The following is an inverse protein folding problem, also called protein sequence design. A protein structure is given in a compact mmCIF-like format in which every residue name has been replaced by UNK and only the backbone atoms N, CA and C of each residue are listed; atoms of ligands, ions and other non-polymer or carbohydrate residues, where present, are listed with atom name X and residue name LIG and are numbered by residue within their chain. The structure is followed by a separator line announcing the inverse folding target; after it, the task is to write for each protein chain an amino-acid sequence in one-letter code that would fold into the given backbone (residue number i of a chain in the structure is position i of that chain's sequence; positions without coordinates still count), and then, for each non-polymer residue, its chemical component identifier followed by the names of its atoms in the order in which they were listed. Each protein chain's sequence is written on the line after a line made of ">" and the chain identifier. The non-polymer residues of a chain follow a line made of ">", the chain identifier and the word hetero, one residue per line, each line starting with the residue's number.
data_IF_660881114264
#
_entry.id   IF_660881114264
#
_cell.length_a   1.000
_cell.length_b   1.000
_cell.length_c   1.000
_cell.angle_alpha   90.00
_cell.angle_beta   90.00
_cell.angle_gamma   90.00
#
_symmetry.space_group_name_H-M   'P 1'
#
loop_
_entity.id
_entity.type
_entity.pdbx_description
1 polymer ?
#
# COMPACT_ATOMS: atom_id res chain seq x y z
N UNK A 1 11.87 -4.27 -51.91
CA UNK A 1 10.71 -3.68 -52.75
C UNK A 1 10.16 -2.58 -51.91
N UNK A 2 10.47 -1.52 -51.80
CA UNK A 2 10.47 -0.43 -51.66
C UNK A 2 10.27 0.26 -49.91
N UNK A 3 11.29 0.53 -49.25
CA UNK A 3 11.24 1.69 -48.12
C UNK A 3 10.37 3.34 -48.34
N UNK A 4 9.62 2.77 -47.26
CA UNK A 4 8.95 4.59 -47.25
C UNK A 4 9.38 4.74 -45.97
N UNK A 5 10.50 5.58 -45.69
CA UNK A 5 10.64 6.58 -44.81
C UNK A 5 9.58 7.51 -44.75
N UNK A 6 9.50 8.18 -43.49
CA UNK A 6 8.40 8.81 -43.04
C UNK A 6 9.24 9.93 -41.85
N UNK A 7 9.63 11.21 -42.13
CA UNK A 7 10.58 11.60 -41.18
C UNK A 7 9.40 12.37 -40.12
N UNK A 8 9.90 12.77 -38.82
CA UNK A 8 9.15 13.55 -38.53
C UNK A 8 8.61 14.80 -38.06
N UNK A 9 7.39 15.38 -38.37
CA UNK A 9 7.04 16.41 -38.53
C UNK A 9 7.24 17.71 -37.13
N UNK A 10 8.34 18.05 -37.41
CA UNK A 10 8.32 19.37 -35.87
C UNK A 10 7.40 20.36 -35.86
N UNK A 11 6.59 20.19 -35.16
CA UNK A 11 5.64 20.95 -34.62
C UNK A 11 6.17 22.27 -33.83
N UNK A 12 6.24 23.22 -33.84
CA UNK A 12 6.55 24.83 -33.46
C UNK A 12 5.20 24.99 -32.64
N UNK A 13 5.11 24.98 -31.47
CA UNK A 13 4.11 25.55 -30.26
C UNK A 13 4.05 27.40 -30.85
N UNK A 14 2.70 28.07 -30.60
CA UNK A 14 2.57 29.45 -31.19
C UNK A 14 2.79 30.19 -30.09
N UNK A 15 3.41 31.18 -30.36
CA UNK A 15 3.64 32.42 -29.69
C UNK A 15 2.51 32.70 -28.84
N UNK A 16 2.98 32.94 -27.63
CA UNK A 16 1.90 33.58 -27.06
C UNK A 16 2.14 35.75 -26.83
N UNK A 17 0.94 35.91 -26.81
CA UNK A 17 0.99 37.41 -26.97
C UNK A 17 1.38 38.26 -25.66
N UNK A 18 2.55 39.29 -25.66
CA UNK A 18 2.52 39.93 -24.55
C UNK A 18 1.36 40.50 -23.70
N UNK A 19 1.57 39.95 -22.44
CA UNK A 19 0.78 40.76 -21.54
C UNK A 19 1.17 42.24 -21.05
N UNK A 20 0.74 43.12 -21.46
CA UNK A 20 1.36 44.60 -20.39
C UNK A 20 0.43 44.62 -19.16
N UNK A 21 1.95 44.63 -18.50
CA UNK A 21 1.46 44.97 -16.73
C UNK A 21 1.64 46.50 -16.57
N UNK A 22 0.15 46.60 -16.60
CA UNK A 22 0.49 48.26 -15.46
C UNK A 22 0.67 48.32 -14.43
N UNK A 23 1.80 48.32 -14.29
CA UNK A 23 2.53 49.09 -12.63
C UNK A 23 1.58 49.83 -12.03
N UNK A 24 1.65 48.88 -10.85
CA UNK A 24 0.60 49.64 -9.94
C UNK A 24 1.75 49.08 -8.66
N UNK A 25 1.87 50.89 -8.15
CA UNK A 25 2.53 50.88 -6.78
C UNK A 25 2.16 50.85 -6.10
N UNK A 26 2.96 49.57 -5.39
CA UNK A 26 2.78 49.67 -4.28
C UNK A 26 3.40 49.92 -2.93
N UNK A 27 2.90 50.05 -1.98
CA UNK A 27 3.59 50.76 -0.50
C UNK A 27 4.46 49.91 0.03
N UNK A 28 5.63 50.68 0.28
CA UNK A 28 6.91 49.76 0.89
C UNK A 28 6.85 49.18 2.40
N UNK A 29 5.64 48.54 2.60
CA UNK A 29 5.41 48.13 3.88
C UNK A 29 5.24 46.54 4.04
N UNK A 30 4.75 45.95 3.14
CA UNK A 30 4.85 44.12 3.22
C UNK A 30 6.13 43.44 3.24
N UNK A 31 6.97 44.09 2.32
CA UNK A 31 8.36 43.20 2.44
C UNK A 31 9.36 42.22 3.85
N UNK A 32 9.30 43.16 4.82
CA UNK A 32 9.75 43.03 6.01
C UNK A 32 9.17 41.70 6.69
N UNK A 33 7.53 41.77 6.45
CA UNK A 33 6.96 40.91 7.57
C UNK A 33 6.80 39.21 6.51
N UNK A 34 7.10 39.92 5.61
CA UNK A 34 6.81 38.20 4.46
C UNK A 34 8.29 37.51 4.46
N UNK A 35 9.74 38.25 4.82
CA UNK A 35 10.88 37.71 4.75
C UNK A 35 11.04 36.88 6.23
N UNK A 36 10.25 37.70 7.09
CA UNK A 36 10.39 37.44 8.59
C UNK A 36 9.77 35.66 8.66
N UNK A 37 8.35 35.92 8.31
CA UNK A 37 7.34 34.25 8.48
C UNK A 37 8.27 33.53 7.50
N UNK A 38 8.97 33.70 6.17
CA UNK A 38 9.55 33.34 5.57
C UNK A 38 10.77 31.91 6.05
N UNK A 39 11.74 32.95 7.02
CA UNK A 39 12.83 32.55 8.07
C UNK A 39 12.17 31.83 8.80
N UNK A 40 10.77 32.15 9.44
CA UNK A 40 10.21 31.62 10.20
C UNK A 40 9.66 30.03 10.08
N UNK A 41 9.33 30.00 9.08
CA UNK A 41 8.77 28.61 8.60
C UNK A 41 9.86 27.93 8.00
N UNK A 42 11.24 28.35 7.47
CA UNK A 42 12.61 27.54 7.33
C UNK A 42 13.25 27.18 8.96
N UNK A 43 13.47 27.95 9.67
CA UNK A 43 13.53 27.42 11.11
C UNK A 43 12.85 26.61 11.55
N UNK A 44 11.53 26.58 11.32
CA UNK A 44 10.32 26.02 12.22
C UNK A 44 10.74 24.13 11.29
N UNK A 45 10.85 24.21 10.10
CA UNK A 45 11.25 22.85 9.30
C UNK A 45 12.77 22.49 9.31
N UNK A 46 13.28 23.45 9.72
CA UNK A 46 14.90 22.77 10.69
C UNK A 46 14.85 22.32 11.97
N UNK A 47 13.66 22.90 12.32
CA UNK A 47 13.35 21.99 14.24
C UNK A 47 13.04 20.75 14.16
N UNK A 48 11.55 20.84 13.07
CA UNK A 48 10.80 19.54 13.11
C UNK A 48 12.01 18.68 12.36
N UNK A 49 12.73 18.87 11.53
CA UNK A 49 13.90 18.11 10.88
C UNK A 49 14.61 17.87 12.30
N UNK A 50 15.36 18.60 12.98
CA UNK A 50 16.25 18.28 13.86
C UNK A 50 15.94 17.66 15.57
N UNK A 51 14.33 17.41 15.90
CA UNK A 51 13.76 17.40 16.59
C UNK A 51 13.46 15.63 16.85
N UNK A 52 13.88 14.69 15.64
CA UNK A 52 13.40 13.43 14.88
C UNK A 52 14.33 12.73 15.34
N UNK A 53 14.81 12.17 16.23
CA UNK A 53 15.68 11.73 16.92
C UNK A 53 16.21 10.53 15.53
N UNK A 54 17.71 11.30 15.51
CA UNK A 54 18.20 10.33 14.17
C UNK A 54 18.89 9.00 14.18
N UNK A 55 18.89 8.61 15.30
CA UNK A 55 19.92 7.47 15.77
C UNK A 55 19.56 5.96 15.44
N UNK A 56 18.38 5.81 15.67
CA UNK A 56 17.31 4.40 14.96
C UNK A 56 17.38 4.19 14.02
N UNK A 57 16.98 5.31 13.52
CA UNK A 57 16.22 5.14 12.04
C UNK A 57 17.03 4.94 10.41
N UNK A 58 18.22 5.67 10.88
CA UNK A 58 18.99 5.65 9.63
C UNK A 58 19.90 4.57 8.92
N UNK A 59 20.11 3.60 10.05
CA UNK A 59 20.13 2.29 10.06
C UNK A 59 19.56 1.68 9.10
N UNK A 60 18.15 1.69 9.01
CA UNK A 60 17.13 0.90 8.60
C UNK A 60 16.61 1.87 6.58
N UNK A 61 17.20 2.94 6.38
CA UNK A 61 16.89 3.09 5.23
C UNK A 61 18.13 2.67 4.04
N UNK A 62 18.50 1.43 4.18
CA UNK A 62 19.32 1.07 3.28
C UNK A 62 18.05 0.73 1.79
N UNK A 63 18.50 0.22 0.79
CA UNK A 63 17.97 0.06 -0.27
C UNK A 63 17.52 -1.13 -0.53
N UNK A 64 17.99 -2.17 1.27
CA UNK A 64 17.45 -3.40 0.91
C UNK A 64 16.01 -4.01 1.59
N UNK A 65 15.57 -2.55 2.16
CA UNK A 65 14.62 -2.59 3.41
C UNK A 65 13.08 -2.30 2.25
N UNK A 66 12.18 -2.70 2.13
CA UNK A 66 10.88 -2.30 1.60
C UNK A 66 10.54 -0.91 2.21
N UNK A 67 10.54 -0.55 3.53
CA UNK A 67 9.73 0.00 4.63
C UNK A 67 10.79 0.04 5.88
N UNK A 68 10.78 0.72 6.71
CA UNK A 68 11.27 0.95 8.04
C UNK A 68 10.49 0.03 8.90
N UNK A 69 11.05 -0.25 9.72
CA UNK A 69 10.26 -1.52 10.58
C UNK A 69 9.15 -0.89 11.41
N UNK A 70 9.49 0.11 12.14
CA UNK A 70 8.93 0.98 12.71
C UNK A 70 7.56 1.36 12.06
N UNK A 71 7.50 1.26 11.02
CA UNK A 71 6.12 2.06 10.31
C UNK A 71 5.37 0.63 9.60
N UNK A 72 6.27 0.06 9.82
CA UNK A 72 5.35 -1.75 9.70
C UNK A 72 4.84 -2.62 10.84
N UNK A 73 5.06 -1.68 12.03
CA UNK A 73 4.56 -2.23 13.20
C UNK A 73 2.77 -2.74 12.58
N UNK A 74 1.75 -1.50 12.18
CA UNK A 74 0.70 -1.94 12.15
C UNK A 74 0.38 -3.43 11.34
N UNK A 75 1.24 -3.84 10.39
CA UNK A 75 0.99 -4.69 9.00
C UNK A 75 1.19 -5.91 10.49
N UNK A 76 2.35 -5.89 11.32
CA UNK A 76 2.58 -7.01 12.05
C UNK A 76 1.34 -7.23 12.83
N UNK A 77 0.99 -6.73 13.34
CA UNK A 77 -0.30 -6.64 14.22
C UNK A 77 -1.81 -7.42 13.42
N UNK A 78 -2.20 -6.24 12.52
CA UNK A 78 -3.01 -6.81 11.21
C UNK A 78 -2.88 -8.07 10.46
N UNK A 79 -1.19 -8.56 10.92
CA UNK A 79 -1.04 -9.92 9.81
C UNK A 79 -1.64 -11.11 11.07
N UNK A 80 -2.61 -10.74 12.04
CA UNK A 80 -3.70 -11.68 12.67
C UNK A 80 -5.48 -11.48 12.07
N UNK A 81 -5.61 -11.11 11.23
CA UNK A 81 -6.50 -10.63 10.74
C UNK A 81 -7.44 -12.09 10.11
N UNK A 82 -6.48 -12.62 9.82
CA UNK A 82 -6.94 -14.11 9.03
C UNK A 82 -7.15 -15.13 10.10
N UNK A 83 -7.60 -14.74 11.49
CA UNK A 83 -7.83 -15.03 12.60
C UNK A 83 -9.64 -15.57 12.26
N UNK A 84 -9.91 -14.27 11.89
CA UNK A 84 -11.32 -14.42 12.33
C UNK A 84 -11.96 -15.47 11.10
N UNK A 85 -11.70 -15.64 9.97
CA UNK A 85 -12.41 -16.33 9.02
C UNK A 85 -12.24 -17.76 9.45
N UNK A 86 -10.32 -17.74 10.01
CA UNK A 86 -10.67 -19.31 10.57
C UNK A 86 -11.64 -19.60 11.54
N UNK A 87 -11.46 -18.90 13.13
CA UNK A 87 -12.61 -18.85 14.14
C UNK A 87 -13.84 -19.06 13.11
N UNK A 88 -14.22 -18.10 12.58
CA UNK A 88 -15.87 -18.41 12.12
C UNK A 88 -15.93 -20.07 11.35
N UNK A 89 -15.23 -20.37 10.83
CA UNK A 89 -15.23 -21.50 10.21
C UNK A 89 -15.08 -22.89 10.64
N UNK A 90 -14.55 -22.66 11.79
CA UNK A 90 -13.87 -23.91 12.71
C UNK A 90 -15.13 -24.15 14.31
N UNK A 91 -15.40 -22.65 14.29
CA UNK A 91 -17.37 -22.48 14.99
C UNK A 91 -18.20 -23.28 14.74
N UNK A 92 -17.95 -22.86 13.42
CA UNK A 92 -19.58 -23.64 12.70
C UNK A 92 -19.30 -24.83 12.08
N UNK A 93 -18.52 -25.60 11.47
CA UNK A 93 -18.14 -26.79 10.98
C UNK A 93 -16.67 -27.20 11.31
N UNK A 94 -16.21 -27.66 12.21
CA UNK A 94 -14.56 -28.19 12.76
C UNK A 94 -14.59 -29.87 12.25
N UNK A 95 -15.55 -30.26 11.77
CA UNK A 95 -15.05 -31.41 10.97
C UNK A 95 -15.10 -31.27 9.66
N UNK A 96 -15.38 -30.15 9.13
CA UNK A 96 -15.36 -30.01 7.77
C UNK A 96 -14.42 -29.73 7.42
N UNK A 97 -13.52 -30.76 6.13
CA UNK A 97 -12.14 -30.59 5.31
C UNK A 97 -12.34 -29.30 4.80
N UNK A 98 -13.71 -28.21 4.39
CA UNK A 98 -12.98 -26.86 3.96
C UNK A 98 -12.47 -26.20 5.04
N UNK A 99 -13.67 -26.19 5.83
CA UNK A 99 -13.29 -25.15 7.66
C UNK A 99 -11.91 -25.65 8.21
N UNK A 100 -11.34 -27.24 7.99
CA UNK A 100 -9.98 -27.26 7.97
C UNK A 100 -8.94 -26.97 7.33
N UNK A 101 -9.02 -26.77 6.03
CA UNK A 101 -8.08 -25.77 4.81
C UNK A 101 -8.59 -24.59 5.42
N UNK A 102 -9.44 -24.01 5.48
CA UNK A 102 -9.19 -22.29 5.57
C UNK A 102 -8.43 -21.89 6.80
N UNK A 103 -8.81 -22.67 7.82
CA UNK A 103 -7.89 -22.66 9.34
C UNK A 103 -6.36 -22.72 9.16
N UNK A 104 -5.88 -24.05 8.50
CA UNK A 104 -5.31 -24.04 7.92
C UNK A 104 -3.84 -22.97 7.17
N UNK A 105 -4.92 -22.17 6.15
CA UNK A 105 -4.26 -21.42 5.22
C UNK A 105 -4.25 -20.28 5.70
N UNK A 106 -4.95 -19.40 6.70
CA UNK A 106 -5.13 -18.63 7.07
C UNK A 106 -3.94 -18.37 8.64
N UNK A 107 -4.07 -19.94 9.41
CA UNK A 107 -2.57 -20.37 9.95
C UNK A 107 -1.06 -19.71 9.21
N UNK A 108 -1.21 -20.68 8.16
CA UNK A 108 0.09 -19.91 7.69
C UNK A 108 0.37 -18.30 6.82
N UNK A 109 -0.77 -17.96 6.69
CA UNK A 109 -0.66 -16.48 6.29
C UNK A 109 -0.22 -15.88 7.63
N UNK A 110 -0.76 -15.96 8.77
CA UNK A 110 -0.33 -15.35 9.80
C UNK A 110 0.92 -15.40 9.81
N UNK A 111 1.40 -16.50 9.83
CA UNK A 111 3.01 -17.04 10.07
C UNK A 111 4.03 -16.56 8.94
N UNK A 112 3.09 -16.22 7.67
CA UNK A 112 4.17 -16.01 6.37
C UNK A 112 4.51 -14.25 7.07
N UNK A 113 3.15 -13.53 7.09
CA UNK A 113 2.95 -11.87 7.09
C UNK A 113 3.75 -11.62 8.22
N UNK A 114 3.33 -12.71 9.26
CA UNK A 114 4.34 -11.96 10.65
C UNK A 114 5.87 -11.77 10.69
N UNK A 115 6.51 -13.36 9.55
CA UNK A 115 8.28 -13.13 9.83
C UNK A 115 7.93 -12.00 8.27
N UNK A 116 7.91 -11.85 7.53
CA UNK A 116 7.80 -10.63 6.31
C UNK A 116 7.35 -9.38 7.44
N UNK A 117 6.60 -9.37 7.60
CA UNK A 117 6.48 -7.56 7.77
C UNK A 117 7.48 -7.21 9.42
N UNK A 118 7.93 -7.89 10.08
CA UNK A 118 9.02 -7.71 10.92
C UNK A 118 10.19 -7.29 10.95
N UNK A 119 10.23 -7.62 9.17
CA UNK A 119 11.83 -7.05 8.33
C UNK A 119 11.56 -7.09 7.10
N UNK A 120 10.59 -6.19 6.58
CA UNK A 120 10.12 -6.11 5.48
C UNK A 120 11.15 -5.81 4.31
N UNK A 121 12.31 -7.28 3.64
CA UNK A 121 13.06 -6.88 2.61
C UNK A 121 12.70 -7.07 1.30
N UNK A 122 13.33 -6.21 0.34
CA UNK A 122 12.68 -6.78 -1.35
C UNK A 122 13.21 -8.30 -1.64
N UNK A 123 14.02 -8.26 -1.45
CA UNK A 123 14.58 -9.60 -2.00
C UNK A 123 15.10 -11.02 -0.72
N UNK A 124 13.69 -10.98 -0.01
CA UNK A 124 13.97 -12.08 1.02
C UNK A 124 13.38 -13.62 0.36
N UNK A 125 13.63 -14.52 0.98
CA UNK A 125 12.63 -15.79 0.99
C UNK A 125 11.40 -15.63 1.89
N UNK A 126 11.43 -14.53 2.51
CA UNK A 126 10.52 -14.49 3.11
C UNK A 126 9.04 -13.92 2.53
N UNK A 127 9.39 -12.72 2.03
CA UNK A 127 8.75 -12.04 1.20
C UNK A 127 8.15 -13.59 -0.50
N UNK A 128 9.07 -14.00 -0.76
CA UNK A 128 8.78 -14.78 -1.82
C UNK A 128 7.49 -15.64 -0.85
N UNK A 129 7.97 -16.52 0.10
CA UNK A 129 7.06 -17.32 1.20
C UNK A 129 5.73 -16.52 1.36
N UNK A 130 5.51 -15.47 1.57
CA UNK A 130 4.44 -15.18 2.08
C UNK A 130 3.64 -14.51 0.65
N UNK A 131 4.26 -14.18 -0.32
CA UNK A 131 3.34 -14.17 -1.43
C UNK A 131 2.97 -15.24 -2.22
N UNK A 132 3.80 -16.80 -2.30
CA UNK A 132 3.19 -18.06 -2.35
C UNK A 132 1.86 -18.27 -1.57
N UNK A 133 2.49 -17.93 -0.29
CA UNK A 133 0.99 -18.82 1.10
C UNK A 133 -0.09 -17.40 0.67
N UNK A 134 -0.08 -16.37 0.06
CA UNK A 134 -1.45 -15.35 -0.21
C UNK A 134 -1.99 -15.88 -1.92
N UNK A 135 -1.29 -16.47 -2.60
CA UNK A 135 -1.86 -16.89 -3.66
C UNK A 135 -2.38 -18.10 -3.39
N UNK A 136 -1.83 -19.37 -2.81
CA UNK A 136 -2.67 -20.37 -2.15
C UNK A 136 -3.67 -20.06 -1.54
N UNK A 137 -3.79 -19.14 -1.13
CA UNK A 137 -5.49 -18.35 -0.16
C UNK A 137 -6.29 -18.39 -1.14
N UNK A 138 -5.39 -17.44 -1.86
CA UNK A 138 -6.47 -16.67 -2.96
C UNK A 138 -7.34 -18.00 -3.79
N UNK A 139 -6.33 -19.04 -4.31
CA UNK A 139 -6.81 -19.87 -4.77
C UNK A 139 -7.49 -20.83 -4.27
N UNK A 140 -7.13 -20.64 -3.21
CA UNK A 140 -8.36 -21.82 -2.28
C UNK A 140 -9.64 -21.44 -1.94
N UNK A 141 -9.30 -20.06 -1.95
CA UNK A 141 -11.04 -19.03 -1.87
C UNK A 141 -11.55 -18.90 -2.45
N UNK A 142 -11.27 -19.08 -4.13
CA UNK A 142 -11.96 -19.58 -5.50
C UNK A 142 -12.60 -20.42 -5.14
N UNK A 143 -11.60 -21.81 -5.16
CA UNK A 143 -12.21 -23.03 -5.03
C UNK A 143 -13.72 -23.02 -4.12
N UNK A 144 -13.14 -22.35 -3.27
CA UNK A 144 -14.37 -22.90 -1.64
C UNK A 144 -15.05 -22.07 -2.50
N UNK A 145 -15.10 -20.80 -3.03
CA UNK A 145 -16.53 -19.88 -3.56
C UNK A 145 -17.37 -20.33 -4.88
N UNK A 146 -16.72 -21.37 -5.15
CA UNK A 146 -17.55 -22.61 -6.39
C UNK A 146 -18.34 -23.18 -6.11
N UNK A 147 -17.72 -23.75 -4.75
CA UNK A 147 -18.92 -25.09 -3.86
C UNK A 147 -19.27 -24.39 -2.83
N UNK A 148 -19.69 -22.93 -3.33
CA UNK A 148 -21.06 -22.79 -2.36
C UNK A 148 -22.17 -22.11 -2.46
N UNK A 149 -23.57 -21.62 -2.10
CA UNK A 149 -24.20 -20.38 -2.51
C UNK A 149 -24.02 -19.35 -2.62
N UNK A 150 -24.40 -18.98 -3.59
CA UNK A 150 -24.19 -17.42 -4.24
C UNK A 150 -24.05 -16.62 -3.13
N UNK A 151 -25.14 -16.36 -2.12
CA UNK A 151 -25.40 -15.65 -1.11
C UNK A 151 -23.95 -15.45 -0.75
N UNK A 152 -23.07 -16.46 -0.02
CA UNK A 152 -22.13 -16.70 -0.04
C UNK A 152 -20.54 -15.77 -0.50
N UNK A 153 -20.67 -16.94 -1.61
CA UNK A 153 -19.43 -17.06 -2.89
C UNK A 153 -19.39 -15.47 -3.43
N UNK A 154 -20.84 -14.43 -3.34
CA UNK A 154 -20.52 -12.90 -4.10
C UNK A 154 -19.90 -12.41 -3.14
N UNK A 155 -19.54 -12.58 -1.76
CA UNK A 155 -18.69 -11.35 -1.40
C UNK A 155 -16.73 -11.78 -1.13
N UNK A 156 -16.88 -13.05 -1.92
CA UNK A 156 -15.34 -13.51 -1.96
C UNK A 156 -15.34 -12.84 -3.61
N UNK A 157 -15.83 -12.63 -4.70
CA UNK A 157 -15.90 -12.47 -5.64
C UNK A 157 -16.46 -10.78 -6.66
N UNK A 158 -16.95 -10.32 -5.28
CA UNK A 158 -16.96 -8.87 -5.66
C UNK A 158 -15.95 -8.25 -4.47
N UNK A 159 -15.28 -8.98 -3.02
CA UNK A 159 -14.24 -8.34 -2.50
C UNK A 159 -12.81 -8.49 -3.04
N UNK A 160 -12.65 -10.05 -3.64
CA UNK A 160 -11.07 -10.22 -4.12
C UNK A 160 -11.04 -9.12 -4.90
N UNK A 161 -11.55 -8.82 -6.30
CA UNK A 161 -11.14 -8.28 -7.23
C UNK A 161 -10.86 -6.58 -6.39
N UNK A 162 -11.90 -5.99 -5.76
CA UNK A 162 -11.34 -4.78 -5.08
C UNK A 162 -10.20 -4.72 -3.97
N UNK A 163 -9.73 -5.87 -3.47
CA UNK A 163 -8.80 -6.16 -2.85
C UNK A 163 -7.35 -5.78 -3.25
N UNK A 164 -7.32 -7.16 -5.25
CA UNK A 164 -6.44 -6.74 -5.58
C UNK A 164 -6.41 -5.33 -6.29
N UNK A 165 -6.97 -4.55 -6.74
CA UNK A 165 -7.22 -3.05 -7.08
C UNK A 165 -6.56 -2.55 -6.01
N UNK A 166 -7.31 -2.38 -5.00
CA UNK A 166 -6.80 -1.71 -3.99
C UNK A 166 -5.22 -1.98 -3.89
N UNK A 167 -4.44 -3.07 -3.80
CA UNK A 167 -3.16 -3.56 -3.63
C UNK A 167 -2.33 -3.24 -4.85
N UNK A 168 -2.69 -3.46 -6.24
CA UNK A 168 -2.16 -3.00 -7.22
C UNK A 168 -2.06 -1.23 -7.27
N UNK A 169 -3.33 -0.80 -6.83
CA UNK A 169 -3.07 0.84 -6.95
C UNK A 169 -2.22 1.21 -5.65
N UNK A 170 -2.45 1.01 -4.51
CA UNK A 170 -0.97 1.26 -3.48
C UNK A 170 0.50 0.75 -4.06
N UNK A 171 0.82 -0.28 -4.37
CA UNK A 171 2.13 -0.39 -5.02
C UNK A 171 2.92 0.10 -6.15
N UNK A 172 1.66 0.40 -7.31
CA UNK A 172 1.84 1.06 -8.15
C UNK A 172 1.96 2.61 -7.51
N UNK A 173 1.21 3.61 -6.66
CA UNK A 173 1.41 4.67 -5.71
C UNK A 173 3.03 5.00 -5.35
N UNK A 174 3.58 3.97 -4.57
CA UNK A 174 4.07 3.74 -3.81
C UNK A 174 5.67 3.69 -4.92
N UNK A 175 5.71 2.78 -5.22
CA UNK A 175 6.92 2.98 -6.48
C UNK A 175 7.13 4.19 -7.49
N UNK A 176 5.81 4.93 -7.71
CA UNK A 176 6.08 6.17 -8.77
C UNK A 176 6.45 7.10 -8.04
N UNK A 177 5.79 7.09 -6.62
CA UNK A 177 6.51 8.46 -5.41
C UNK A 177 7.92 8.31 -5.05
N UNK A 178 8.41 6.97 -4.53
CA UNK A 178 9.62 6.86 -4.82
C UNK A 178 10.70 6.97 -5.42
N UNK A 179 10.31 6.58 -6.67
CA UNK A 179 11.39 7.17 -8.13
C UNK A 179 11.15 8.55 -7.57
N UNK A 180 10.18 9.10 -8.01
CA UNK A 180 10.05 10.57 -7.85
C UNK A 180 11.25 11.38 -6.56
N UNK A 181 10.53 10.93 -5.54
CA UNK A 181 11.98 11.28 -4.16
C UNK A 181 12.69 10.93 -4.62
N UNK A 182 13.81 9.91 -5.43
CA UNK A 182 14.98 9.15 -5.77
C UNK A 182 15.29 9.90 -7.15
N UNK A 183 15.23 11.05 -7.66
CA UNK A 183 15.23 11.47 -9.01
C UNK A 183 14.77 13.46 -8.25
N UNK A 184 14.18 13.79 -7.55
CA UNK A 184 14.03 15.37 -7.31
C UNK A 184 15.10 15.45 -6.82
N UNK A 185 15.73 14.86 -6.26
CA UNK A 185 17.38 15.29 -5.19
C UNK A 185 16.70 16.14 -3.85
N UNK A 186 15.66 16.61 -3.75
CA UNK A 186 15.63 17.82 -2.50
C UNK A 186 13.69 17.39 -1.91
N UNK A 187 13.60 16.18 -1.92
CA UNK A 187 12.19 15.72 -0.96
C UNK A 187 12.78 15.41 0.38
N UNK A 188 12.47 15.84 1.14
CA UNK A 188 12.62 15.97 2.50
C UNK A 188 12.25 14.27 3.25
N UNK A 189 13.52 14.40 4.34
CA UNK A 189 12.62 13.18 5.18
C UNK A 189 10.99 12.40 5.50
N UNK A 190 10.53 13.79 5.65
CA UNK A 190 9.25 14.12 5.93
C UNK A 190 8.15 13.40 4.91
N UNK A 191 8.47 13.95 4.34
CA UNK A 191 7.39 13.36 2.79
C UNK A 191 7.81 11.88 2.30
N UNK A 192 9.06 11.58 2.90
CA UNK A 192 9.62 9.87 2.68
C UNK A 192 8.52 8.93 3.33
N UNK A 193 8.70 9.56 4.44
CA UNK A 193 8.08 8.85 6.03
C UNK A 193 6.56 9.52 5.85
N UNK A 194 5.77 10.04 5.16
CA UNK A 194 4.52 10.66 4.76
C UNK A 194 3.82 9.19 3.59
N UNK A 195 4.95 9.21 2.47
CA UNK A 195 5.18 8.05 1.58
C UNK A 195 4.95 6.52 2.29
N UNK A 196 5.72 6.21 3.12
CA UNK A 196 5.49 5.05 3.71
C UNK A 196 4.06 4.81 4.68
N UNK A 197 4.04 5.99 5.46
CA UNK A 197 2.64 6.02 6.45
C UNK A 197 1.48 5.67 5.84
N UNK A 198 0.88 6.44 4.74
CA UNK A 198 0.04 6.59 3.65
C UNK A 198 -0.03 5.54 3.33
N UNK A 199 1.20 4.20 2.28
CA UNK A 199 1.30 3.07 1.85
C UNK A 199 0.49 2.14 2.63
N UNK A 200 1.79 1.96 4.39
CA UNK A 200 1.39 0.74 5.08
C UNK A 200 -0.51 1.59 5.79
N UNK A 201 -1.22 1.98 5.62
CA UNK A 201 -2.28 2.40 6.14
C UNK A 201 -3.12 2.02 5.00
N UNK A 202 -2.67 1.84 3.55
CA UNK A 202 -3.92 1.45 2.49
C UNK A 202 -3.65 -0.01 2.61
N UNK A 203 -2.12 -0.23 2.59
CA UNK A 203 -2.62 -1.81 2.37
C UNK A 203 -2.69 -2.57 3.64
N UNK A 204 -3.08 -2.30 5.11
CA UNK A 204 -4.18 -2.20 5.84
C UNK A 204 -5.30 -2.85 5.65
N UNK A 205 -5.89 -1.16 5.50
CA UNK A 205 -7.29 -1.59 5.01
C UNK A 205 -7.43 -2.22 4.44
N UNK A 206 -7.10 -1.75 2.79
CA UNK A 206 -7.33 -1.93 1.70
C UNK A 206 -6.80 -3.70 1.44
N UNK A 207 -6.04 -4.59 1.70
CA UNK A 207 -5.66 -5.57 1.59
C UNK A 207 -5.89 -6.34 2.66
N UNK A 208 -5.35 -6.25 4.06
CA UNK A 208 -5.49 -6.98 5.78
C UNK A 208 -7.25 -7.07 5.63
N UNK A 209 -7.81 -6.18 5.87
CA UNK A 209 -9.00 -5.75 6.67
C UNK A 209 -10.05 -6.70 4.83
N UNK A 210 -9.99 -5.81 3.78
CA UNK A 210 -10.88 -6.09 2.99
C UNK A 210 -10.52 -7.85 2.36
N UNK A 211 -8.98 -8.13 2.43
CA UNK A 211 -9.07 -9.81 2.32
C UNK A 211 -9.51 -10.79 3.63
N UNK A 212 -9.90 -10.40 4.66
CA UNK A 212 -10.16 -11.09 5.73
C UNK A 212 -11.74 -10.94 5.77
N UNK A 213 -11.94 -9.79 5.60
CA UNK A 213 -13.89 -9.16 5.79
C UNK A 213 -14.24 -10.97 4.43
N UNK A 214 -13.96 -10.49 2.88
CA UNK A 214 -14.56 -11.50 2.00
C UNK A 214 -13.55 -13.04 2.47
N UNK A 215 -12.78 -13.28 2.99
CA UNK A 215 -12.66 -14.87 3.52
C UNK A 215 -13.51 -15.12 4.56
N UNK A 216 -13.94 -14.54 5.28
CA UNK A 216 -15.07 -14.88 6.89
C UNK A 216 -16.02 -14.58 6.32
N UNK A 217 -16.29 -13.76 5.01
CA UNK A 217 -18.08 -13.88 4.42
C UNK A 217 -17.95 -15.45 3.79
N UNK A 218 -16.92 -16.17 3.47
CA UNK A 218 -17.08 -17.63 2.77
C UNK A 218 -16.98 -18.55 4.09
N UNK A 219 -16.04 -18.54 4.94
CA UNK A 219 -16.22 -18.79 6.33
C UNK A 219 -17.85 -18.97 6.70
N UNK A 220 -18.74 -18.10 6.55
CA UNK A 220 -20.06 -18.44 7.38
C UNK A 220 -20.72 -19.13 6.51
N UNK A 221 -20.47 -19.17 5.13
CA UNK A 221 -21.21 -20.27 3.67
C UNK A 221 -20.44 -21.41 4.24
N UNK A 222 -19.81 -21.86 4.66
CA UNK A 222 -18.79 -23.27 4.65
C UNK A 222 -20.28 -24.18 5.62
N UNK A 223 -20.75 -23.97 7.01
CA UNK A 223 -21.88 -24.01 7.52
C UNK A 223 -23.62 -24.53 7.14
N UNK A 224 -23.39 -23.51 6.07
CA UNK A 224 -24.54 -23.78 5.12
C UNK A 224 -25.46 -24.65 4.19
N UNK A 225 -24.15 -25.10 3.61
CA UNK A 225 -23.87 -26.13 2.21
C UNK A 225 -24.06 -27.54 2.59
N UNK A 226 -24.59 -27.56 3.98
CA UNK A 226 -24.69 -29.37 4.17
C UNK A 226 -26.43 -29.83 3.90
N UNK A 227 -27.09 -29.06 3.36
CA UNK A 227 -28.46 -29.33 2.82
C UNK A 227 -28.23 -30.21 1.51
#
# INVERSE_FOLDING_TARGET
>A
MRDVERAPTRNTPPSSPARQTTARQRDGGDGARSSNDALEREKRRERDDADYDASDDDEYVTDAYVMPPSICRPLVYTSWFPLAPACAAMARAPRDARARGLAALSAALIASSFGHWRAPKWDSPRRYFDLCVVWASVGYGCWLATTMEWAYARGWWCGMPLVGAAFAANETAFHRELRAWKTCGGATRAHRWFIYRRTTWTHLVGVHAGSSTAATWLALGVAGSRG
#
